data_IF_964749637590
#
_entry.id   IF_964749637590
#
_cell.length_a   1.000
_cell.length_b   1.000
_cell.length_c   1.000
_cell.angle_alpha   90.00
_cell.angle_beta   90.00
_cell.angle_gamma   90.00
#
_symmetry.space_group_name_H-M   'P 1'
#
loop_
_entity.id
_entity.type
_entity.pdbx_description
1 polymer ?
#
# COMPACT_ATOMS: atom_id res chain seq x y z
N UNK A 1 -19.28 -30.98 34.84
CA UNK A 1 -18.36 -31.34 33.23
C UNK A 1 -17.81 -30.08 32.63
N UNK A 2 -17.19 -29.58 33.48
CA UNK A 2 -16.29 -28.41 32.65
C UNK A 2 -15.88 -28.54 31.99
N UNK A 3 -16.26 -28.45 30.23
CA UNK A 3 -15.11 -28.47 28.79
C UNK A 3 -14.41 -27.55 28.66
N UNK A 4 -13.44 -27.30 28.67
CA UNK A 4 -12.50 -25.88 28.53
C UNK A 4 -13.34 -25.75 26.95
N UNK A 5 -12.92 -24.30 26.97
CA UNK A 5 -12.77 -23.31 25.07
C UNK A 5 -11.35 -23.28 25.40
N UNK A 6 -10.85 -23.66 24.25
CA UNK A 6 -10.00 -23.96 23.92
C UNK A 6 -9.07 -22.67 22.89
N UNK A 7 -8.71 -21.84 23.69
CA UNK A 7 -8.55 -19.97 23.11
C UNK A 7 -7.43 -20.23 22.47
N UNK A 8 -7.28 -20.56 20.98
CA UNK A 8 -6.53 -20.74 19.63
C UNK A 8 -5.91 -19.13 19.64
N UNK A 9 -4.92 -18.22 19.42
CA UNK A 9 -4.69 -17.00 19.58
C UNK A 9 -4.24 -17.28 17.88
N UNK A 10 -4.63 -16.78 17.09
CA UNK A 10 -4.50 -16.73 15.86
C UNK A 10 -2.81 -16.40 15.38
N UNK A 11 -1.97 -17.38 14.68
CA UNK A 11 -0.64 -17.54 14.10
C UNK A 11 -0.66 -16.23 13.06
N UNK A 12 -0.04 -14.61 14.13
CA UNK A 12 0.46 -13.68 13.22
C UNK A 12 1.00 -14.58 12.14
N UNK A 13 -0.04 -13.41 10.73
CA UNK A 13 0.83 -13.96 9.28
C UNK A 13 2.34 -13.80 9.37
N UNK A 14 3.33 -14.04 8.90
CA UNK A 14 4.74 -12.99 8.44
C UNK A 14 4.48 -11.59 7.42
N UNK A 15 4.46 -10.85 7.88
CA UNK A 15 4.57 -9.06 7.45
C UNK A 15 5.71 -8.71 6.81
N UNK A 16 5.85 -8.94 5.51
CA UNK A 16 7.13 -8.16 4.85
C UNK A 16 7.57 -6.87 5.02
N UNK A 17 6.25 -6.01 5.69
CA UNK A 17 6.45 -4.82 5.61
C UNK A 17 7.38 -4.69 6.77
N UNK A 18 6.84 -4.91 8.18
CA UNK A 18 7.05 -5.18 9.57
C UNK A 18 9.11 -6.08 9.19
N UNK A 19 8.95 -6.74 8.57
CA UNK A 19 10.20 -7.51 8.63
C UNK A 19 11.80 -7.09 8.25
N UNK A 20 11.04 -6.28 7.18
CA UNK A 20 12.06 -5.59 6.55
C UNK A 20 12.70 -4.51 7.19
N UNK A 21 12.01 -3.79 8.27
CA UNK A 21 12.46 -3.17 8.80
C UNK A 21 13.18 -3.15 10.43
N UNK A 22 13.36 -4.72 10.64
CA UNK A 22 13.80 -5.46 11.74
C UNK A 22 15.45 -5.80 10.70
N UNK A 23 15.04 -5.99 9.50
CA UNK A 23 16.57 -6.57 8.79
C UNK A 23 17.14 -5.33 8.70
N UNK A 24 17.04 -3.96 8.12
CA UNK A 24 16.84 -2.48 8.16
C UNK A 24 18.33 -2.05 9.84
N UNK A 25 17.63 -2.43 10.53
CA UNK A 25 18.07 -2.03 12.01
C UNK A 25 19.17 -3.36 12.39
N UNK A 26 18.94 -4.39 11.63
CA UNK A 26 19.78 -5.09 12.16
C UNK A 26 21.09 -5.34 11.31
N UNK A 27 21.38 -4.99 10.16
CA UNK A 27 22.43 -4.92 9.19
C UNK A 27 23.16 -3.41 9.20
N UNK A 28 22.22 -2.74 9.68
CA UNK A 28 23.62 -1.16 10.19
C UNK A 28 24.05 -1.01 11.45
N UNK A 29 23.72 -2.05 12.19
CA UNK A 29 24.57 -2.20 13.52
C UNK A 29 25.91 -3.24 12.83
N UNK A 30 25.65 -3.63 12.12
CA UNK A 30 26.94 -4.49 11.95
C UNK A 30 28.17 -3.53 10.76
N UNK A 31 27.66 -2.33 10.38
CA UNK A 31 28.56 -1.83 9.42
C UNK A 31 29.21 -0.05 9.86
N UNK A 32 29.23 -0.17 11.21
CA UNK A 32 29.98 0.76 11.59
C UNK A 32 31.03 0.81 11.72
N UNK A 33 31.82 0.63 10.50
CA UNK A 33 33.60 1.23 10.89
C UNK A 33 33.64 3.28 11.09
N UNK A 34 34.27 2.97 11.84
CA UNK A 34 34.51 4.80 11.91
C UNK A 34 35.54 4.70 10.63
N UNK A 35 35.23 5.25 9.59
CA UNK A 35 35.49 6.18 8.49
C UNK A 35 36.02 7.55 8.83
N UNK A 36 37.10 8.40 8.87
CA UNK A 36 36.99 9.36 8.89
C UNK A 36 36.54 10.07 8.26
N UNK A 37 35.59 10.94 8.53
CA UNK A 37 34.80 12.02 7.35
C UNK A 37 35.62 12.82 6.53
N UNK A 38 35.18 11.93 5.53
CA UNK A 38 35.91 12.47 4.06
C UNK A 38 34.75 13.97 3.87
N UNK A 39 35.26 14.99 3.49
CA UNK A 39 34.84 16.53 3.20
C UNK A 39 33.62 15.99 2.47
N UNK A 40 32.29 16.78 2.78
CA UNK A 40 31.15 16.62 2.04
C UNK A 40 31.39 17.12 0.89
N UNK A 41 31.38 15.93 -0.13
CA UNK A 41 30.91 16.30 -1.25
C UNK A 41 29.38 16.33 -2.15
N UNK A 42 29.31 17.10 -2.18
CA UNK A 42 28.07 17.62 -2.65
C UNK A 42 27.17 16.52 -3.58
N UNK A 43 26.51 15.48 -3.04
CA UNK A 43 26.10 14.42 -4.20
C UNK A 43 24.89 15.84 -5.14
N UNK A 44 25.12 15.78 -6.00
CA UNK A 44 23.78 16.39 -6.65
C UNK A 44 22.60 15.92 -6.13
N UNK A 45 21.90 16.48 -5.94
CA UNK A 45 20.29 16.16 -5.06
C UNK A 45 19.52 16.25 -6.34
N UNK A 46 18.88 14.53 -6.35
CA UNK A 46 17.59 14.33 -7.50
C UNK A 46 16.83 15.44 -7.54
N UNK A 47 16.49 15.47 -8.95
CA UNK A 47 15.33 16.18 -8.76
C UNK A 47 14.12 15.65 -8.55
N UNK A 48 13.04 16.27 -8.60
CA UNK A 48 11.73 16.28 -8.10
C UNK A 48 11.13 14.84 -8.79
N UNK A 49 10.45 13.54 -8.73
CA UNK A 49 9.85 12.97 -9.54
C UNK A 49 8.97 13.10 -10.49
N UNK A 50 8.90 12.97 -11.58
CA UNK A 50 7.97 12.89 -12.29
C UNK A 50 6.05 12.30 -12.39
N UNK A 51 5.26 12.62 -12.58
CA UNK A 51 3.79 12.43 -12.76
C UNK A 51 4.04 10.13 -12.62
N UNK A 52 4.76 10.15 -13.48
CA UNK A 52 5.02 8.06 -13.44
C UNK A 52 5.96 7.27 -11.99
N UNK A 53 6.87 8.36 -12.20
CA UNK A 53 7.59 8.03 -10.67
C UNK A 53 6.52 7.94 -9.52
N UNK A 54 6.25 9.17 -9.47
CA UNK A 54 4.88 9.25 -8.31
C UNK A 54 3.95 8.37 -8.22
N UNK A 55 3.15 8.36 -9.52
CA UNK A 55 2.19 6.90 -9.39
C UNK A 55 2.89 5.80 -8.80
N UNK A 56 3.78 5.42 -9.69
CA UNK A 56 4.41 3.89 -8.95
C UNK A 56 4.07 3.63 -7.63
N UNK A 57 5.19 5.00 -6.69
CA UNK A 57 5.35 4.80 -5.31
C UNK A 57 3.78 5.16 -4.87
N UNK A 58 2.95 5.58 -5.15
CA UNK A 58 1.43 5.82 -4.70
C UNK A 58 0.71 4.50 -4.83
N UNK A 59 0.56 4.45 -6.06
CA UNK A 59 0.22 2.24 -5.91
C UNK A 59 0.70 1.85 -4.90
N UNK A 60 2.16 1.91 -5.19
CA UNK A 60 2.67 0.83 -4.32
C UNK A 60 2.00 1.10 -2.44
N UNK A 61 2.58 2.23 -2.23
CA UNK A 61 1.75 2.65 -1.03
C UNK A 61 -0.06 2.09 -1.08
N UNK A 62 -0.84 2.44 -1.86
CA UNK A 62 -2.12 2.40 -1.65
C UNK A 62 -2.50 1.23 -2.01
N UNK A 63 -2.03 0.16 -2.45
CA UNK A 63 -2.16 -1.34 -2.78
C UNK A 63 -1.71 -2.51 -1.30
N UNK A 64 -0.80 -1.54 -0.93
CA UNK A 64 -0.33 -2.15 0.09
C UNK A 64 -1.19 -1.94 1.69
N UNK A 65 -1.96 -0.58 1.33
CA UNK A 65 -2.21 -0.27 2.78
C UNK A 65 -4.03 -1.06 2.45
N UNK A 66 -4.32 -0.94 1.64
CA UNK A 66 -5.29 -2.49 1.38
C UNK A 66 -4.99 -3.48 1.81
N UNK A 67 -3.97 -4.38 0.88
CA UNK A 67 -4.05 -5.70 1.35
C UNK A 67 -3.27 -5.91 2.96
N UNK A 68 -3.23 -5.13 3.73
CA UNK A 68 -3.08 -5.27 4.90
C UNK A 68 -3.98 -4.41 6.10
N UNK A 69 -5.29 -3.70 4.98
CA UNK A 69 -6.16 -3.29 6.27
C UNK A 69 -6.81 -4.89 6.79
N UNK A 70 -7.46 -4.79 7.57
CA UNK A 70 -8.09 -5.62 8.53
C UNK A 70 -9.58 -6.65 8.08
N UNK A 71 -9.59 -7.63 8.10
CA UNK A 71 -10.25 -9.09 7.85
C UNK A 71 -11.60 -8.20 7.84
N UNK A 72 -12.12 -8.13 9.61
CA UNK A 72 -12.64 -7.44 10.40
C UNK A 72 -12.58 -5.89 10.62
N UNK A 73 -12.78 -5.12 10.52
CA UNK A 73 -12.52 -3.36 10.33
C UNK A 73 -13.67 -2.84 11.46
N UNK A 74 -13.32 -2.19 12.13
CA UNK A 74 -14.09 -1.25 13.01
C UNK A 74 -15.09 -0.41 12.30
N UNK A 75 -15.73 0.26 12.25
CA UNK A 75 -16.60 1.24 11.77
C UNK A 75 -15.40 2.39 11.79
N UNK A 76 -15.28 2.56 12.91
CA UNK A 76 -14.02 3.82 12.19
C UNK A 76 -12.76 3.64 11.76
N UNK A 77 -12.22 2.16 11.75
CA UNK A 77 -11.08 1.80 10.29
C UNK A 77 -11.93 1.94 8.72
N UNK A 78 -13.19 1.46 8.97
CA UNK A 78 -14.12 1.78 7.40
C UNK A 78 -14.34 3.42 7.27
N UNK A 79 -14.49 3.91 8.18
CA UNK A 79 -14.61 5.48 7.97
C UNK A 79 -13.09 6.34 7.57
N UNK A 80 -12.29 6.13 8.67
CA UNK A 80 -11.05 6.34 8.43
C UNK A 80 -10.56 6.08 6.70
N UNK A 81 -10.82 4.96 6.13
CA UNK A 81 -10.19 4.57 4.80
C UNK A 81 -10.96 4.97 4.00
N UNK A 82 -12.43 5.42 4.69
CA UNK A 82 -13.06 6.04 3.14
C UNK A 82 -12.94 7.50 2.99
N UNK A 83 -12.54 8.17 4.31
CA UNK A 83 -12.05 9.65 4.41
C UNK A 83 -10.34 9.43 3.70
N UNK A 84 -9.85 8.68 3.82
CA UNK A 84 -8.60 8.55 3.29
C UNK A 84 -8.55 8.58 2.03
N UNK A 85 -9.17 7.80 1.42
CA UNK A 85 -9.26 8.02 -0.12
C UNK A 85 -10.33 9.28 -0.80
N UNK A 86 -11.23 9.66 0.27
CA UNK A 86 -11.32 11.27 -0.44
C UNK A 86 -10.65 12.25 -0.21
N UNK A 87 -9.86 12.22 1.51
CA UNK A 87 -8.86 13.62 0.69
C UNK A 87 -7.68 12.93 0.19
N UNK A 88 -7.15 12.47 -0.08
CA UNK A 88 -6.40 11.41 -0.59
C UNK A 88 -6.55 12.28 -2.53
N UNK A 89 -7.68 11.86 -3.14
CA UNK A 89 -8.16 12.02 -4.20
C UNK A 89 -8.33 13.60 -4.59
N UNK A 90 -8.21 14.67 -3.14
CA UNK A 90 -8.13 15.73 -3.60
C UNK A 90 -6.60 16.57 -3.30
N UNK A 91 -6.09 15.93 -2.91
CA UNK A 91 -4.54 16.48 -2.72
C UNK A 91 -4.02 15.53 -3.29
N UNK A 92 -3.63 14.90 -4.54
CA UNK A 92 -3.33 14.11 -5.05
C UNK A 92 -2.55 15.61 -5.98
N UNK A 93 -1.00 15.21 -6.16
CA UNK A 93 -0.20 16.04 -6.94
C UNK A 93 -0.97 16.81 -8.41
N UNK A 94 -1.06 15.67 -9.11
CA UNK A 94 -1.51 15.96 -10.34
C UNK A 94 -2.70 15.86 -10.46
N UNK A 95 -3.29 17.26 -11.05
CA UNK A 95 -4.45 18.09 -11.16
C UNK A 95 -5.40 16.85 -11.60
N UNK A 96 -5.09 16.76 -13.01
CA UNK A 96 -5.97 16.14 -13.80
C UNK A 96 -5.85 14.85 -13.61
N UNK A 97 -4.91 13.71 -12.62
CA UNK A 97 -5.37 13.23 -12.43
C UNK A 97 -6.18 12.47 -10.90
N UNK A 98 -5.95 13.64 -10.09
CA UNK A 98 -6.71 14.12 -8.96
C UNK A 98 -8.07 14.05 -9.08
N UNK A 99 -8.57 14.83 -10.49
CA UNK A 99 -10.41 15.20 -10.77
C UNK A 99 -10.28 13.88 -11.05
N UNK A 100 -9.95 12.55 -11.74
CA UNK A 100 -10.20 11.70 -12.29
C UNK A 100 -10.64 10.49 -11.42
N UNK A 101 -9.88 10.49 -10.51
CA UNK A 101 -9.93 9.79 -9.05
C UNK A 101 -10.77 10.20 -8.16
N UNK A 102 -11.39 11.58 -8.28
CA UNK A 102 -12.53 12.01 -7.44
C UNK A 102 -13.92 11.70 -7.90
N UNK A 103 -14.00 11.78 -9.74
CA UNK A 103 -14.74 11.03 -10.47
C UNK A 103 -15.52 9.78 -10.35
N UNK A 104 -14.48 9.15 -10.09
CA UNK A 104 -14.21 7.36 -9.84
C UNK A 104 -14.56 7.27 -8.58
N UNK A 105 -14.15 8.05 -7.72
CA UNK A 105 -14.43 7.57 -6.13
C UNK A 105 -16.38 7.89 -6.06
N UNK A 106 -16.73 8.96 -6.95
CA UNK A 106 -18.12 9.26 -7.01
C UNK A 106 -18.43 8.02 -7.45
N UNK A 107 -18.46 7.30 -8.55
CA UNK A 107 -19.35 6.20 -9.55
C UNK A 107 -19.33 5.26 -8.74
N UNK A 108 -17.80 4.92 -8.27
CA UNK A 108 -17.74 3.85 -7.39
C UNK A 108 -17.07 3.94 -6.04
N UNK A 109 -17.73 4.07 -5.05
CA UNK A 109 -17.29 4.65 -3.64
C UNK A 109 -16.50 3.19 -3.33
N UNK A 110 -15.78 3.93 -2.46
CA UNK A 110 -14.27 2.66 -1.57
C UNK A 110 -15.13 1.71 -1.22
N UNK A 111 -14.94 0.63 -1.23
CA UNK A 111 -15.41 -0.65 -0.56
C UNK A 111 -14.52 -0.95 0.45
N UNK A 112 -14.79 -0.61 1.66
CA UNK A 112 -13.77 -1.06 2.82
C UNK A 112 -14.63 -1.31 4.12
N UNK A 113 -15.01 -2.87 3.83
CA UNK A 113 -15.87 -3.87 4.95
C UNK A 113 -14.61 -4.65 5.26
N UNK A 114 -13.90 -5.04 4.70
CA UNK A 114 -13.00 -6.39 4.29
C UNK A 114 -11.70 -5.93 3.53
N UNK A 115 -10.00 -6.26 4.05
CA UNK A 115 -9.40 -6.38 3.48
C UNK A 115 -9.32 -6.62 1.91
N UNK A 116 -10.57 -7.81 1.71
CA UNK A 116 -10.55 -8.64 0.27
C UNK A 116 -11.40 -7.34 -0.66
N UNK A 117 -11.83 -6.68 0.11
CA UNK A 117 -13.26 -5.84 -0.66
C UNK A 117 -12.60 -4.21 -1.29
N UNK A 118 -11.32 -4.13 -0.21
CA UNK A 118 -10.46 -3.11 -0.62
C UNK A 118 -9.68 -3.27 -1.39
N UNK A 119 -8.77 -4.41 -1.17
CA UNK A 119 -7.84 -4.82 -2.25
C UNK A 119 -8.86 -4.98 -3.71
N UNK A 120 -9.70 -5.67 -3.94
CA UNK A 120 -10.16 -5.61 -4.93
C UNK A 120 -10.62 -4.08 -5.80
N UNK A 121 -11.25 -3.45 -4.36
CA UNK A 121 -11.73 -1.91 -4.92
C UNK A 121 -10.19 -1.70 -5.62
N UNK A 122 -9.79 -1.40 -4.89
CA UNK A 122 -7.92 -0.73 -5.43
C UNK A 122 -7.70 -0.97 -6.73
N UNK A 123 -7.32 -2.77 -6.74
CA UNK A 123 -7.52 -3.10 -8.57
C UNK A 123 -8.16 -3.21 -8.86
N UNK A 124 -9.55 -2.44 -9.27
CA UNK A 124 -10.26 -2.20 -10.09
C UNK A 124 -10.54 -1.11 -10.45
N UNK A 125 -10.22 0.34 -9.44
CA UNK A 125 -9.49 1.48 -10.14
C UNK A 125 -8.12 1.75 -10.42
N UNK A 126 -6.94 1.36 -10.00
CA UNK A 126 -6.22 1.14 -10.39
C UNK A 126 -6.16 0.79 -12.64
N UNK A 127 -7.10 -0.29 -12.75
CA UNK A 127 -7.00 -0.97 -13.83
C UNK A 127 -8.01 -0.02 -14.90
N UNK A 128 -9.07 0.63 -14.08
CA UNK A 128 -10.12 1.86 -15.09
C UNK A 128 -8.48 2.78 -15.23
N UNK A 129 -7.74 3.32 -14.64
CA UNK A 129 -6.18 4.19 -14.59
C UNK A 129 -5.64 3.55 -15.93
N UNK A 130 -5.38 2.12 -16.02
CA UNK A 130 -4.33 1.38 -16.93
C UNK A 130 -5.13 1.69 -18.17
N UNK A 131 -6.39 1.08 -18.05
CA UNK A 131 -7.09 1.08 -19.56
C UNK A 131 -7.00 2.85 -20.01
N UNK A 132 -7.30 3.80 -19.46
CA UNK A 132 -6.68 5.32 -19.99
C UNK A 132 -5.79 5.37 -20.48
N UNK A 133 -4.28 4.88 -19.44
CA UNK A 133 -3.45 4.71 -20.55
C UNK A 133 -3.13 3.87 -21.58
N UNK A 134 -3.81 3.29 -22.26
CA UNK A 134 -3.64 1.99 -23.29
C UNK A 134 -2.56 1.20 -22.23
N UNK A 135 -2.47 0.83 -21.01
CA UNK A 135 -2.01 -0.57 -20.87
C UNK A 135 -3.04 -1.77 -20.30
N UNK A 136 -2.35 -2.86 -20.32
CA UNK A 136 -2.62 -4.30 -19.73
C UNK A 136 -3.89 -4.22 -18.35
N UNK A 137 -4.85 -4.70 -18.51
CA UNK A 137 -5.42 -5.00 -16.96
C UNK A 137 -4.93 -6.04 -16.55
N UNK A 138 -4.76 -5.67 -15.31
CA UNK A 138 -4.32 -6.76 -14.33
C UNK A 138 -5.06 -7.39 -13.34
N UNK A 139 -4.50 -8.88 -13.12
CA UNK A 139 -6.00 -9.82 -12.81
C UNK A 139 -5.78 -9.99 -11.51
N UNK A 140 -6.96 -9.21 -11.16
CA UNK A 140 -7.18 -8.86 -10.05
C UNK A 140 -7.42 -9.84 -8.80
N UNK A 141 -7.66 -10.84 -9.11
CA UNK A 141 -7.16 -12.52 -8.47
C UNK A 141 -6.01 -12.58 -7.70
N UNK A 142 -5.08 -12.03 -8.49
CA UNK A 142 -3.94 -12.07 -7.56
C UNK A 142 -3.05 -10.77 -7.08
N UNK A 143 -4.44 -9.88 -6.93
CA UNK A 143 -3.73 -8.87 -5.97
C UNK A 143 -3.22 -9.26 -4.75
N UNK A 144 -3.62 -9.92 -4.19
CA UNK A 144 -2.76 -10.35 -2.49
C UNK A 144 -1.44 -10.90 -2.79
N UNK A 145 -0.39 -11.88 -4.08
CA UNK A 145 -0.15 -12.41 -4.34
C UNK A 145 0.92 -11.49 -4.47
N UNK A 146 0.62 -10.41 -5.08
CA UNK A 146 1.72 -8.80 -5.91
C UNK A 146 1.88 -8.10 -4.60
N UNK A 147 0.82 -7.74 -3.36
CA UNK A 147 0.47 -6.96 -2.46
C UNK A 147 1.37 -7.30 -1.01
N UNK A 148 0.88 -8.69 -0.65
CA UNK A 148 0.98 -9.11 0.51
C UNK A 148 1.90 -10.45 1.31
N UNK A 149 0.91 -11.10 0.07
CA UNK A 149 1.50 -12.81 0.42
C UNK A 149 2.75 -13.25 -0.94
N UNK A 150 3.51 -12.01 -1.05
CA UNK A 150 4.85 -12.76 -2.83
C UNK A 150 4.04 -13.66 -3.58
N UNK A 151 5.03 -14.03 -4.79
CA UNK A 151 5.21 -15.10 -5.07
C UNK A 151 5.35 -16.32 -4.45
N UNK A 152 4.38 -17.63 -4.23
CA UNK A 152 5.07 -18.95 -4.45
C UNK A 152 6.64 -19.11 -4.62
N UNK A 153 7.61 -19.20 -4.29
CA UNK A 153 8.53 -19.38 -4.84
C UNK A 153 8.48 -21.32 -5.42
#
# INVERSE_FOLDING_TARGET
>A
MTAEESNETPKEKACGVCDGFKSYTKENKKKVKKTPSATAAAYPMPCPPDSRQLGRHTWTFLHTMAAYYPDSPTESEQKNASTFMKSFSKLYPCSYCADHLQKEIKKNPPKVSSSKEFSLWMCNVHNEVNERLGKPQFDCAKVFERWRDGCAE
#
